data_IF_120408195387
#
_entry.id   IF_120408195387
#
_cell.length_a   1.000
_cell.length_b   1.000
_cell.length_c   1.000
_cell.angle_alpha   90.00
_cell.angle_beta   90.00
_cell.angle_gamma   90.00
#
_symmetry.space_group_name_H-M   'P 1'
#
loop_
_entity.id
_entity.type
_entity.pdbx_description
1 polymer ?
#
# COMPACT_ATOMS: atom_id res chain seq x y z
N UNK A 1 -51.36 13.57 -11.81
CA UNK A 1 -50.81 11.90 -12.24
C UNK A 1 -49.16 12.53 -13.10
N UNK A 2 -49.15 13.73 -13.72
CA UNK A 2 -47.50 13.90 -13.68
C UNK A 2 -46.49 14.09 -12.67
N UNK A 3 -46.60 14.64 -11.91
CA UNK A 3 -45.99 14.35 -10.51
C UNK A 3 -45.46 13.03 -9.63
N UNK A 4 -46.73 12.00 -9.97
CA UNK A 4 -45.97 11.16 -9.09
C UNK A 4 -45.06 9.63 -9.85
N UNK A 5 -45.70 10.22 -11.53
CA UNK A 5 -44.33 10.12 -12.10
C UNK A 5 -43.28 10.24 -12.43
N UNK A 6 -43.01 11.81 -11.97
CA UNK A 6 -41.78 12.43 -11.62
C UNK A 6 -40.99 11.57 -10.63
N UNK A 7 -41.98 11.71 -9.45
CA UNK A 7 -41.36 11.04 -7.87
C UNK A 7 -40.72 9.41 -8.21
N UNK A 8 -41.37 8.90 -9.17
CA UNK A 8 -40.99 7.35 -9.53
C UNK A 8 -40.00 7.46 -10.37
N UNK A 9 -39.50 8.61 -11.03
CA UNK A 9 -38.16 8.33 -11.54
C UNK A 9 -36.96 8.95 -10.59
N UNK A 10 -37.07 10.33 -10.05
CA UNK A 10 -36.20 11.33 -9.50
C UNK A 10 -35.94 9.77 -8.29
N UNK A 11 -36.77 9.53 -7.21
CA UNK A 11 -36.29 8.47 -6.40
C UNK A 11 -35.54 7.59 -6.67
N UNK A 12 -35.59 6.67 -7.36
CA UNK A 12 -34.76 5.81 -7.65
C UNK A 12 -33.49 6.43 -8.40
N UNK A 13 -33.56 7.48 -8.90
CA UNK A 13 -32.03 7.64 -9.71
C UNK A 13 -31.61 8.63 -8.37
N UNK A 14 -32.30 9.28 -7.51
CA UNK A 14 -31.51 9.68 -6.44
C UNK A 14 -31.12 8.60 -5.51
N UNK A 15 -31.51 7.56 -5.29
CA UNK A 15 -31.20 6.24 -4.33
C UNK A 15 -29.73 5.60 -5.11
N UNK A 16 -29.60 5.82 -6.24
CA UNK A 16 -28.52 5.30 -7.44
C UNK A 16 -27.43 6.24 -7.17
N UNK A 17 -27.83 7.16 -7.40
CA UNK A 17 -26.23 8.75 -7.31
C UNK A 17 -25.94 8.43 -5.57
N UNK A 18 -26.82 8.42 -5.05
CA UNK A 18 -26.25 8.23 -3.58
C UNK A 18 -25.13 7.21 -2.94
N UNK A 19 -25.73 5.99 -3.73
CA UNK A 19 -25.28 4.51 -3.90
C UNK A 19 -24.02 4.61 -4.35
N UNK A 20 -23.66 5.19 -5.47
CA UNK A 20 -22.71 5.16 -6.40
C UNK A 20 -21.30 6.13 -5.76
N UNK A 21 -22.27 7.59 -4.95
CA UNK A 21 -21.04 7.98 -4.04
C UNK A 21 -20.68 7.27 -2.77
N UNK A 22 -21.72 7.07 -2.10
CA UNK A 22 -21.01 6.16 -0.61
C UNK A 22 -20.03 4.80 -1.30
N UNK A 23 -20.14 4.26 -2.83
CA UNK A 23 -19.23 3.32 -2.71
C UNK A 23 -17.61 4.17 -3.42
N UNK A 24 -18.08 5.25 -4.03
CA UNK A 24 -16.73 5.40 -4.09
C UNK A 24 -15.86 6.40 -2.94
N UNK A 25 -16.35 7.14 -1.93
CA UNK A 25 -15.99 7.28 -0.98
C UNK A 25 -15.38 6.50 -0.12
N UNK A 26 -15.63 5.07 0.31
CA UNK A 26 -15.01 3.79 0.72
C UNK A 26 -13.82 3.37 -0.16
N UNK A 27 -14.31 3.50 -1.71
CA UNK A 27 -13.11 2.72 -2.24
C UNK A 27 -11.82 3.85 -2.29
N UNK A 28 -12.20 5.38 -2.03
CA UNK A 28 -10.98 6.16 -2.33
C UNK A 28 -10.48 5.85 -0.57
N UNK A 29 -10.99 6.02 0.00
CA UNK A 29 -10.91 6.46 1.64
C UNK A 29 -9.99 5.00 1.97
N UNK A 30 -10.00 3.82 1.65
CA UNK A 30 -9.36 2.64 1.56
C UNK A 30 -8.00 3.05 0.81
N UNK A 31 -7.99 3.29 -0.79
CA UNK A 31 -7.10 3.18 -1.21
C UNK A 31 -5.83 4.51 -0.35
N UNK A 32 -6.86 5.36 0.20
CA UNK A 32 -5.90 6.72 0.86
C UNK A 32 -4.98 6.11 2.15
N UNK A 33 -5.92 5.63 2.72
CA UNK A 33 -5.10 4.42 3.74
C UNK A 33 -4.16 3.48 3.61
N UNK A 34 -4.58 2.23 2.64
CA UNK A 34 -3.78 2.01 2.27
C UNK A 34 -2.44 2.40 1.58
N UNK A 35 -2.62 3.36 0.79
CA UNK A 35 -0.98 4.08 0.68
C UNK A 35 -0.34 4.70 1.73
N UNK A 36 -1.07 5.32 2.46
CA UNK A 36 -0.07 5.59 3.97
C UNK A 36 0.19 4.55 5.01
N UNK A 37 -0.44 3.53 4.90
CA UNK A 37 -0.44 2.26 5.56
C UNK A 37 1.37 1.97 4.88
N UNK A 38 0.97 1.68 3.71
CA UNK A 38 2.36 1.12 2.72
C UNK A 38 3.50 2.16 3.04
N UNK A 39 3.11 3.33 2.89
CA UNK A 39 4.09 3.84 2.75
C UNK A 39 4.76 4.37 4.15
N UNK A 40 4.36 4.17 5.19
CA UNK A 40 4.76 4.58 6.69
C UNK A 40 5.75 2.93 6.96
N UNK A 41 4.69 1.73 6.36
CA UNK A 41 5.47 0.87 6.63
C UNK A 41 6.77 0.87 6.07
N UNK A 42 7.23 1.00 4.60
CA UNK A 42 8.43 1.52 4.07
C UNK A 42 9.21 2.09 4.52
N UNK A 43 8.91 3.16 5.27
CA UNK A 43 10.20 4.28 6.01
C UNK A 43 10.52 3.68 6.81
N UNK A 44 9.85 3.08 7.57
CA UNK A 44 9.94 2.31 9.02
C UNK A 44 10.94 1.00 8.92
N UNK A 45 10.46 0.46 7.80
CA UNK A 45 11.66 -0.69 7.11
C UNK A 45 12.90 -0.19 6.58
N UNK A 46 12.99 0.79 5.73
CA UNK A 46 14.08 1.86 5.64
C UNK A 46 15.21 2.30 6.79
N UNK A 47 14.37 2.29 7.75
CA UNK A 47 15.33 2.70 9.07
C UNK A 47 16.23 1.19 9.24
N UNK A 48 15.54 0.33 9.01
CA UNK A 48 16.50 -0.80 9.64
C UNK A 48 17.28 -1.46 8.49
N UNK A 49 18.14 -0.40 9.37
CA UNK A 49 19.38 -0.67 8.74
C UNK A 49 20.72 -1.35 9.66
N UNK A 50 22.18 -1.97 8.96
CA UNK A 50 23.01 -2.95 9.90
C UNK A 50 23.82 -1.71 10.53
N UNK A 51 24.05 -1.53 11.74
CA UNK A 51 24.48 -0.65 12.55
C UNK A 51 26.00 -0.35 12.43
N UNK A 52 26.66 -1.48 12.51
CA UNK A 52 27.87 -2.03 11.91
C UNK A 52 28.22 -1.41 10.55
N UNK A 53 27.85 -1.70 9.50
CA UNK A 53 27.71 -1.39 8.00
C UNK A 53 27.70 0.59 8.36
N UNK A 54 26.85 0.73 8.65
CA UNK A 54 26.47 2.75 9.05
C UNK A 54 27.69 3.23 9.45
N UNK A 55 28.17 2.36 10.35
CA UNK A 55 29.28 3.31 11.44
C UNK A 55 30.37 3.40 10.51
N UNK A 56 30.63 2.85 9.41
CA UNK A 56 31.71 2.62 7.75
C UNK A 56 30.86 3.51 7.08
N UNK A 57 30.03 4.14 7.01
CA UNK A 57 29.24 4.81 5.67
C UNK A 57 28.12 3.76 4.95
N UNK A 58 28.44 2.62 4.95
CA UNK A 58 27.97 1.80 3.93
C UNK A 58 26.09 2.16 4.82
N UNK A 59 24.95 1.79 3.83
CA UNK A 59 23.85 1.65 4.37
C UNK A 59 23.62 -0.18 3.90
N UNK A 60 22.94 -0.78 4.72
CA UNK A 60 23.02 -2.13 4.28
C UNK A 60 21.36 -2.39 5.06
N UNK A 61 20.67 -3.21 4.38
CA UNK A 61 19.59 -3.17 5.28
C UNK A 61 19.68 -4.77 6.01
N UNK A 62 19.04 -4.85 7.06
CA UNK A 62 18.57 -5.82 7.89
C UNK A 62 17.10 -6.65 7.54
N UNK A 63 17.20 -7.77 6.53
CA UNK A 63 16.36 -7.70 5.32
C UNK A 63 15.19 -8.36 6.53
N UNK A 64 15.33 -9.22 7.88
CA UNK A 64 14.43 -9.71 8.14
C UNK A 64 14.19 -8.35 9.32
N UNK A 65 14.56 -7.81 9.78
CA UNK A 65 14.17 -6.79 10.72
C UNK A 65 13.44 -5.77 9.77
N UNK A 66 13.78 -5.13 8.79
CA UNK A 66 13.14 -4.47 7.74
C UNK A 66 11.88 -5.34 7.05
N UNK A 67 11.47 -6.40 7.09
CA UNK A 67 10.44 -6.72 6.68
C UNK A 67 9.03 -6.64 8.29
N UNK A 68 9.59 -7.38 9.33
CA UNK A 68 9.25 -6.95 10.55
C UNK A 68 8.28 -5.99 10.75
N UNK A 69 9.59 -4.85 10.09
CA UNK A 69 9.14 -3.41 10.69
C UNK A 69 8.03 -2.78 9.77
N UNK A 70 8.16 -3.38 8.59
CA UNK A 70 7.15 -3.40 7.33
C UNK A 70 5.47 -4.01 7.40
N UNK A 71 5.52 -5.14 8.19
CA UNK A 71 4.52 -5.63 8.57
C UNK A 71 4.28 -4.73 9.80
N UNK A 72 4.87 -4.53 10.66
CA UNK A 72 4.40 -4.02 11.84
C UNK A 72 3.32 -2.53 11.58
N UNK A 73 3.92 -1.92 10.77
CA UNK A 73 3.25 -0.66 9.97
C UNK A 73 2.29 -0.54 9.41
N UNK A 74 2.61 -1.51 8.49
CA UNK A 74 0.70 -2.07 8.27
C UNK A 74 -0.34 -2.08 9.48
N UNK A 75 0.47 -3.54 10.05
CA UNK A 75 -0.79 -4.15 11.13
C UNK A 75 -1.38 -2.68 11.87
N UNK A 76 -0.30 -1.93 12.09
CA UNK A 76 -1.09 -0.28 12.98
C UNK A 76 -1.53 0.31 12.32
N UNK A 77 -1.40 0.77 10.99
CA UNK A 77 -2.44 1.79 10.00
C UNK A 77 -3.18 0.70 9.75
N UNK A 78 -3.60 -0.20 9.43
CA UNK A 78 -4.95 -0.77 8.49
C UNK A 78 -5.57 -1.03 9.31
N UNK A 79 -5.36 -1.39 10.83
CA UNK A 79 -6.15 -2.08 12.10
C UNK A 79 -6.10 -3.37 12.01
N UNK A 80 -4.87 -4.60 11.49
CA UNK A 80 -5.02 -5.67 11.58
C UNK A 80 -4.46 -6.12 13.08
N UNK A 81 -4.87 -7.62 13.03
CA UNK A 81 -5.09 -8.87 14.76
C UNK A 81 -3.60 -9.05 14.90
N UNK A 82 -3.06 -9.64 15.38
CA UNK A 82 -1.65 -10.14 15.53
C UNK A 82 -1.53 -11.39 14.64
N UNK A 83 -2.52 -12.39 13.80
CA UNK A 83 -2.20 -12.86 12.43
C UNK A 83 -2.43 -12.23 11.30
N UNK A 84 -2.52 -10.81 11.22
CA UNK A 84 -2.51 -10.27 9.67
C UNK A 84 -3.89 -9.71 9.43
N UNK A 85 -4.98 -10.31 10.24
CA UNK A 85 -6.38 -10.05 9.51
C UNK A 85 -6.97 -9.05 10.20
N UNK A 86 -7.68 -8.20 8.92
CA UNK A 86 -8.12 -7.31 9.23
C UNK A 86 -9.70 -7.06 11.13
N UNK A 87 -9.25 -5.93 12.13
CA UNK A 87 -10.33 -6.48 13.13
C UNK A 87 -11.74 -6.33 12.36
N UNK A 88 -12.72 -6.52 12.75
CA UNK A 88 -14.25 -6.39 12.13
C UNK A 88 -14.69 -5.41 12.59
N UNK A 89 -15.25 -4.96 11.55
CA UNK A 89 -15.95 -3.48 11.81
C UNK A 89 -14.55 -2.67 10.80
N UNK A 90 -13.35 -2.84 10.34
CA UNK A 90 -12.40 -2.36 9.54
C UNK A 90 -13.13 -2.16 8.13
N UNK A 91 -12.02 -1.34 7.48
CA UNK A 91 -12.92 -1.07 5.93
C UNK A 91 -12.13 -2.51 5.42
N UNK A 92 -11.04 -3.09 5.64
CA UNK A 92 -10.82 -4.43 4.91
C UNK A 92 -11.81 -5.57 5.61
N UNK A 93 -11.66 -6.63 4.35
CA UNK A 93 -12.54 -8.13 4.48
C UNK A 93 -11.22 -9.16 4.49
N UNK A 94 -10.21 -8.74 3.96
CA UNK A 94 -9.14 -9.74 3.27
C UNK A 94 -7.90 -9.12 4.38
N UNK A 95 -6.78 -9.68 4.78
CA UNK A 95 -5.56 -9.83 5.06
C UNK A 95 -4.63 -8.98 3.73
N UNK A 96 -3.75 -8.36 4.01
CA UNK A 96 -3.04 -7.49 2.89
C UNK A 96 -1.91 -8.51 2.63
N UNK A 97 -1.69 -8.60 1.58
CA UNK A 97 -0.47 -9.90 1.13
C UNK A 97 0.62 -9.18 0.53
N UNK A 98 1.76 -9.19 0.99
CA UNK A 98 3.25 -8.85 -0.03
C UNK A 98 3.36 -9.48 -1.12
N UNK A 99 3.71 -9.45 -1.86
CA UNK A 99 3.77 -9.95 -3.39
C UNK A 99 4.67 -10.06 -4.06
N UNK A 100 5.37 -8.94 -3.34
CA UNK A 100 7.26 -8.48 -4.12
C UNK A 100 7.70 -7.93 -3.02
N UNK A 101 8.95 -8.02 -2.62
CA UNK A 101 9.66 -7.24 -1.31
C UNK A 101 11.19 -7.40 -1.92
N UNK A 102 11.91 -6.53 -2.39
CA UNK A 102 12.80 -6.13 -2.30
C UNK A 102 14.15 -5.07 -2.22
N UNK A 103 15.26 -5.22 -2.20
CA UNK A 103 16.31 -4.39 -1.14
C UNK A 103 17.07 -4.05 -2.10
N UNK A 104 17.39 -2.56 -2.33
CA UNK A 104 18.39 -1.72 -3.57
C UNK A 104 19.49 -1.21 -2.49
N UNK A 105 21.09 -1.34 -2.40
CA UNK A 105 21.99 -1.22 -0.88
C UNK A 105 23.44 -1.00 -1.46
N UNK A 106 23.61 -0.81 -0.60
CA UNK A 106 25.58 -0.02 -1.12
C UNK A 106 26.24 -1.98 -0.87
N UNK A 107 25.47 -2.84 -0.37
CA UNK A 107 26.01 -4.07 -0.75
C UNK A 107 25.79 -5.20 -1.93
N UNK A 108 24.53 -4.39 -2.83
CA UNK A 108 24.52 -4.94 -3.98
C UNK A 108 25.20 -4.81 -5.32
N UNK A 109 25.89 -5.61 -5.67
CA UNK A 109 26.48 -5.88 -6.38
C UNK A 109 26.60 -5.27 -7.86
N UNK A 110 27.15 -4.59 -8.45
CA UNK A 110 27.01 -3.46 -8.98
C UNK A 110 26.34 -2.36 -9.22
N UNK A 111 25.83 -2.38 -7.77
CA UNK A 111 24.84 -0.86 -8.13
C UNK A 111 25.38 0.62 -7.61
N UNK A 112 25.29 1.18 -8.27
CA UNK A 112 26.12 2.67 -8.15
C UNK A 112 24.64 3.64 -8.32
N UNK A 113 24.81 4.58 -7.40
CA UNK A 113 23.22 5.90 -7.06
C UNK A 113 24.03 7.15 -7.72
N UNK A 114 22.98 7.50 -8.61
CA UNK A 114 21.51 7.17 -9.16
C UNK A 114 21.67 6.03 -9.74
N UNK A 115 20.76 4.85 -9.27
CA UNK A 115 20.79 3.48 -10.39
C UNK A 115 19.11 3.59 -10.86
N UNK A 116 18.92 3.07 -12.14
CA UNK A 116 17.45 2.82 -12.90
C UNK A 116 17.15 1.39 -12.46
N UNK A 117 16.43 1.69 -11.35
CA UNK A 117 15.34 0.10 -11.28
C UNK A 117 14.46 -0.23 -12.11
N UNK A 118 14.81 -0.85 -12.91
CA UNK A 118 13.52 -1.58 -13.38
C UNK A 118 13.39 -2.94 -13.65
N UNK A 119 12.11 -3.56 -13.06
CA UNK A 119 11.66 -4.62 -12.88
C UNK A 119 9.72 -4.70 -14.10
N UNK A 120 10.15 -5.66 -14.89
CA UNK A 120 9.02 -5.42 -15.94
C UNK A 120 7.71 -6.47 -15.75
N UNK A 121 8.47 -7.32 -14.41
CA UNK A 121 7.20 -8.83 -14.09
C UNK A 121 6.30 -8.08 -13.23
N UNK A 122 6.54 -6.90 -12.36
CA UNK A 122 6.00 -6.05 -11.48
C UNK A 122 5.20 -4.70 -12.09
N UNK A 123 5.60 -4.20 -13.09
CA UNK A 123 5.90 -3.09 -13.80
C UNK A 123 6.53 -2.07 -12.84
N UNK A 124 7.49 -1.57 -12.46
CA UNK A 124 8.42 -1.07 -12.04
C UNK A 124 9.21 -0.20 -12.32
N UNK A 125 9.31 1.13 -12.72
CA UNK A 125 10.25 1.57 -13.14
C UNK A 125 10.55 2.96 -12.47
N UNK A 126 11.63 3.29 -11.74
CA UNK A 126 11.93 4.39 -10.99
C UNK A 126 13.57 4.38 -11.34
N UNK A 127 13.89 5.69 -11.12
CA UNK A 127 15.61 6.46 -10.88
C UNK A 127 16.01 6.27 -9.26
N UNK A 128 16.37 5.44 -8.29
CA UNK A 128 16.65 5.52 -7.06
C UNK A 128 17.91 6.31 -6.89
N UNK A 129 18.25 7.20 -6.20
CA UNK A 129 18.98 8.74 -5.63
C UNK A 129 19.86 7.66 -4.89
N UNK A 130 19.37 7.04 -3.78
CA UNK A 130 19.84 5.83 -2.76
C UNK A 130 19.43 4.80 -2.61
N UNK A 131 19.80 4.27 -1.45
CA UNK A 131 19.47 2.89 -0.97
C UNK A 131 18.56 3.08 -0.81
N UNK A 132 16.96 1.97 -1.31
CA UNK A 132 15.97 1.63 -1.05
C UNK A 132 15.46 0.83 -0.68
N UNK A 133 14.29 0.57 -0.28
CA UNK A 133 13.18 -0.29 -0.14
C UNK A 133 12.11 -0.62 -0.55
N UNK A 134 12.12 -1.73 -1.41
CA UNK A 134 11.10 -1.81 -2.24
C UNK A 134 9.66 -3.07 -1.87
N UNK A 135 8.33 -2.38 -1.73
CA UNK A 135 7.28 -3.61 -1.51
C UNK A 135 6.21 -3.51 -2.86
N UNK A 136 5.61 -4.59 -3.01
CA UNK A 136 4.20 -4.67 -3.58
C UNK A 136 3.14 -5.13 -2.84
N UNK A 137 2.14 -4.71 -2.42
CA UNK A 137 0.93 -5.23 -1.61
C UNK A 137 -0.29 -5.50 -2.40
N UNK A 138 -0.81 -6.65 -2.17
CA UNK A 138 -2.20 -7.11 -2.94
C UNK A 138 -2.57 -6.81 -1.79
N UNK A 139 -4.33 -5.82 -1.78
CA UNK A 139 -5.10 -5.69 -1.17
C UNK A 139 -6.53 -6.21 -1.91
N UNK A 140 -7.65 -6.80 -1.18
CA UNK A 140 -8.69 -7.03 -1.66
C UNK A 140 -9.56 -5.65 -1.49
N UNK A 141 -10.18 -4.51 -2.62
CA UNK A 141 -10.98 -3.62 -1.78
C UNK A 141 -12.45 -4.27 -1.24
N UNK A 142 -12.91 -3.60 -0.38
CA UNK A 142 -14.25 -3.81 0.54
C UNK A 142 -15.36 -3.78 -0.80
N UNK A 143 -15.97 -4.07 -0.84
CA UNK A 143 -17.37 -3.81 -1.45
C UNK A 143 -18.90 -3.59 -0.73
N UNK A 144 -19.14 -2.40 -0.79
CA UNK A 144 -20.65 -1.56 -0.46
C UNK A 144 -21.54 -2.17 -1.05
N UNK A 145 -21.60 -2.59 -2.29
CA UNK A 145 -23.14 -3.44 -2.96
C UNK A 145 -22.69 -4.08 -4.00
N UNK A 146 -23.41 -5.27 -4.92
CA UNK A 146 -22.97 -5.84 -5.94
C UNK A 146 -22.46 -5.21 -7.19
N UNK A 147 -22.67 -4.42 -7.12
CA UNK A 147 -22.28 -3.48 -8.55
C UNK A 147 -20.57 -2.77 -8.16
N UNK A 148 -20.33 -2.60 -6.61
CA UNK A 148 -18.50 -2.17 -6.36
C UNK A 148 -17.77 -3.35 -7.07
N UNK A 149 -16.54 -2.75 -7.75
CA UNK A 149 -15.47 -3.41 -7.88
C UNK A 149 -15.35 -4.66 -7.20
N UNK A 150 -15.14 -5.73 -7.50
CA UNK A 150 -14.70 -6.74 -7.22
C UNK A 150 -13.45 -7.46 -7.11
N UNK A 151 -12.38 -6.84 -6.61
CA UNK A 151 -10.45 -7.02 -7.03
C UNK A 151 -9.96 -7.12 -6.52
N UNK A 152 -8.60 -7.23 -6.96
CA UNK A 152 -7.23 -7.13 -6.36
C UNK A 152 -6.89 -5.77 -6.51
N UNK A 153 -6.33 -4.93 -5.32
CA UNK A 153 -5.54 -3.75 -5.94
C UNK A 153 -4.03 -3.60 -5.46
N UNK A 154 -3.32 -3.78 -6.77
CA UNK A 154 -1.47 -3.74 -6.11
C UNK A 154 -1.25 -2.46 -6.27
N UNK A 155 -0.27 -2.02 -5.13
CA UNK A 155 0.15 -0.92 -4.49
C UNK A 155 1.56 -1.31 -4.58
N UNK A 156 2.32 -0.50 -5.42
CA UNK A 156 3.71 -0.58 -5.58
C UNK A 156 4.65 0.49 -4.16
N UNK A 157 4.98 0.76 -3.49
CA UNK A 157 5.84 1.73 -2.52
C UNK A 157 7.48 1.34 -3.23
N UNK A 158 7.84 2.11 -2.92
CA UNK A 158 9.27 2.45 -3.44
C UNK A 158 9.99 3.34 -2.03
N UNK A 159 10.88 3.17 -0.87
CA UNK A 159 11.20 4.44 -0.02
C UNK A 159 12.69 3.70 0.23
N UNK A 160 13.40 5.34 -0.48
CA UNK A 160 14.78 5.41 -0.08
C UNK A 160 15.13 6.17 1.43
N UNK A 161 16.50 5.78 1.96
CA UNK A 161 17.09 6.04 2.97
C UNK A 161 17.00 7.02 3.31
N UNK A 162 16.38 8.16 4.19
CA UNK A 162 17.01 9.15 4.45
C UNK A 162 18.07 9.67 4.64
N UNK A 163 19.01 10.23 3.80
CA UNK A 163 20.04 10.59 3.93
C UNK A 163 19.99 12.22 3.99
N UNK A 164 19.63 12.21 5.74
CA UNK A 164 20.18 14.28 6.14
C UNK A 164 21.20 14.64 6.21
#
# INVERSE_FOLDING_TARGET
MNRVLLLIFVIPMFLYTTSFEADRYVTETTHNRLKFAINRGAHDAALQVKKDRLAEGEIVFERSDSRAAFEAGMRYNLQLDTTGDPYTGTLLKDRPIVVFEDYVDDSTPGVRFPYSYVRESEHISKVLKGPAVIYKVKVKLPRTNGLSYNGDVYKTVIYEYPLD
#
